data_IF_754821613037
#
_entry.id   IF_754821613037
#
_cell.length_a   1.000
_cell.length_b   1.000
_cell.length_c   1.000
_cell.angle_alpha   90.00
_cell.angle_beta   90.00
_cell.angle_gamma   90.00
#
_symmetry.space_group_name_H-M   'P 1'
#
loop_
_entity.id
_entity.type
_entity.pdbx_description
1 polymer ?
#
# COMPACT_ATOMS: atom_id res chain seq x y z
N UNK A 1 -14.31 -48.03 -0.43
CA UNK A 1 -14.92 -46.93 -0.68
C UNK A 1 -14.41 -46.14 0.31
N UNK A 2 -13.61 -45.04 -0.53
CA UNK A 2 -13.15 -43.90 -0.19
C UNK A 2 -13.59 -43.02 -0.35
N UNK A 3 -14.55 -42.17 0.69
CA UNK A 3 -15.30 -41.20 -0.07
C UNK A 3 -14.01 -40.01 0.47
N UNK A 4 -13.51 -39.40 -0.67
CA UNK A 4 -13.14 -37.99 -1.03
C UNK A 4 -14.02 -37.10 -1.21
N UNK A 5 -14.01 -36.57 0.31
CA UNK A 5 -15.19 -34.94 0.44
C UNK A 5 -14.26 -34.09 -0.09
N UNK A 6 -14.90 -33.44 -1.36
CA UNK A 6 -14.48 -32.35 -2.23
C UNK A 6 -15.00 -31.25 -1.01
N UNK A 7 -13.56 -30.42 -0.41
CA UNK A 7 -13.72 -29.20 0.18
C UNK A 7 -14.42 -28.39 -0.57
N UNK A 8 -15.21 -28.08 -0.13
CA UNK A 8 -16.32 -26.29 -0.29
C UNK A 8 -14.90 -25.31 -0.67
N UNK A 9 -15.02 -24.89 -1.65
CA UNK A 9 -13.58 -23.96 -1.85
C UNK A 9 -14.10 -22.40 -1.44
N UNK A 10 -15.40 -22.33 -0.77
CA UNK A 10 -15.59 -21.47 0.12
C UNK A 10 -15.18 -21.17 1.39
N UNK A 11 -14.93 -22.07 1.60
CA UNK A 11 -14.74 -22.69 3.55
C UNK A 11 -12.88 -22.17 3.49
N UNK A 12 -11.98 -22.24 2.88
CA UNK A 12 -10.62 -22.04 2.91
C UNK A 12 -10.80 -20.85 4.23
N UNK A 13 -9.96 -21.00 5.02
CA UNK A 13 -9.86 -20.18 6.08
C UNK A 13 -9.04 -18.92 5.72
N UNK A 14 -9.24 -17.66 5.40
CA UNK A 14 -8.50 -16.54 5.20
C UNK A 14 -7.01 -16.81 5.38
N UNK A 15 -6.24 -17.87 6.02
CA UNK A 15 -4.89 -17.84 6.59
C UNK A 15 -4.40 -18.46 4.95
N UNK A 16 -5.03 -19.46 4.52
CA UNK A 16 -4.77 -20.30 3.19
C UNK A 16 -4.72 -19.31 2.25
N UNK A 17 -5.04 -17.61 2.00
CA UNK A 17 -5.07 -16.93 0.75
C UNK A 17 -4.12 -16.39 1.02
N UNK A 18 -3.18 -16.20 2.26
CA UNK A 18 -1.72 -15.60 2.59
C UNK A 18 -0.90 -16.08 1.96
N UNK A 19 -0.58 -15.73 0.42
CA UNK A 19 0.90 -15.83 -0.04
C UNK A 19 1.66 -15.32 0.73
N UNK A 20 2.47 -15.95 1.17
CA UNK A 20 4.26 -15.83 1.90
C UNK A 20 4.96 -15.14 0.64
N UNK A 21 5.16 -13.97 0.67
CA UNK A 21 6.23 -13.38 -0.79
C UNK A 21 7.40 -13.89 -0.54
N UNK A 22 7.83 -15.35 -0.83
CA UNK A 22 9.62 -15.38 -0.99
C UNK A 22 10.28 -14.59 -1.30
N UNK A 23 11.68 -14.63 -0.88
CA UNK A 23 12.73 -13.83 -1.05
C UNK A 23 12.57 -13.45 -2.49
N UNK A 24 12.38 -14.24 -3.44
CA UNK A 24 12.69 -14.01 -5.09
C UNK A 24 11.31 -13.14 -5.88
N UNK A 25 10.26 -12.78 -5.15
CA UNK A 25 9.20 -12.03 -5.27
C UNK A 25 9.14 -10.93 -4.69
N UNK A 26 10.58 -10.26 -4.51
CA UNK A 26 11.25 -9.17 -3.61
C UNK A 26 11.19 -8.44 -5.21
N UNK A 27 10.63 -6.63 -4.99
CA UNK A 27 10.43 -6.12 -6.47
C UNK A 27 12.08 -5.86 -6.96
N UNK A 28 12.50 -5.44 -7.75
CA UNK A 28 13.57 -4.79 -8.20
C UNK A 28 14.05 -3.65 -7.74
N UNK A 29 12.93 -3.40 -7.79
CA UNK A 29 12.71 -1.76 -7.43
C UNK A 29 13.48 -1.35 -6.16
N UNK A 30 13.80 -0.58 -5.69
CA UNK A 30 14.63 -0.25 -4.82
C UNK A 30 13.79 0.32 -3.23
N UNK A 31 13.81 -0.14 -2.22
CA UNK A 31 12.56 0.30 -1.06
C UNK A 31 13.22 0.72 -0.34
N UNK A 32 12.52 1.73 1.04
CA UNK A 32 12.93 2.17 2.53
C UNK A 32 11.73 1.86 3.02
N UNK A 33 12.37 1.69 3.95
CA UNK A 33 11.62 1.34 5.53
C UNK A 33 11.65 2.65 6.25
N UNK A 34 9.87 2.52 6.32
CA UNK A 34 8.91 3.57 7.08
C UNK A 34 8.02 3.02 7.92
N UNK A 35 7.52 3.96 9.29
CA UNK A 35 7.09 3.08 9.96
C UNK A 35 5.56 2.90 9.63
N UNK A 36 4.87 2.13 10.56
CA UNK A 36 3.86 2.11 10.42
C UNK A 36 2.82 3.83 10.78
N UNK A 37 3.17 4.00 11.72
CA UNK A 37 2.83 5.75 11.76
C UNK A 37 2.57 6.57 10.71
N UNK A 38 4.05 6.28 9.60
CA UNK A 38 4.37 7.37 8.54
C UNK A 38 2.86 6.53 7.53
N UNK A 39 2.94 4.57 7.33
CA UNK A 39 2.01 4.71 6.29
C UNK A 39 0.71 5.18 6.63
N UNK A 40 0.28 5.36 7.98
CA UNK A 40 -1.11 5.55 8.27
C UNK A 40 -1.46 7.22 8.20
N UNK A 41 -0.25 8.20 8.24
CA UNK A 41 0.05 9.63 7.87
C UNK A 41 -0.33 9.65 6.39
N UNK A 42 0.15 8.75 5.58
CA UNK A 42 -0.17 9.52 4.31
C UNK A 42 -1.45 8.57 3.55
N UNK A 43 -2.29 7.78 4.49
CA UNK A 43 -3.20 6.93 4.42
C UNK A 43 -4.63 8.65 4.40
N UNK A 44 -4.18 8.92 5.75
CA UNK A 44 -5.31 9.77 6.32
C UNK A 44 -4.67 11.13 5.56
N UNK A 45 -3.73 11.24 4.97
CA UNK A 45 -3.60 12.91 4.12
C UNK A 45 -4.56 12.23 2.57
N UNK A 46 -4.73 10.77 2.07
CA UNK A 46 -5.38 10.90 0.98
C UNK A 46 -7.24 10.84 1.64
N UNK A 47 -7.73 10.33 3.10
CA UNK A 47 -8.70 10.89 3.51
C UNK A 47 -9.19 11.47 4.00
N UNK A 48 -8.28 12.88 4.06
CA UNK A 48 -8.90 14.31 4.53
C UNK A 48 -8.68 15.15 3.18
N UNK A 49 -8.24 14.36 1.88
CA UNK A 49 -8.86 15.37 0.83
C UNK A 49 -9.53 14.62 -0.11
N UNK A 50 -10.13 13.81 0.12
CA UNK A 50 -11.62 12.90 -0.49
C UNK A 50 -12.66 12.29 0.02
N UNK A 51 -13.71 12.67 -0.78
CA UNK A 51 -15.31 11.99 -0.07
C UNK A 51 -15.74 10.79 -0.31
N UNK A 52 -16.85 10.14 0.32
CA UNK A 52 -16.97 8.65 0.06
C UNK A 52 -18.47 9.58 -0.32
N UNK A 53 -19.00 9.46 -1.82
CA UNK A 53 -19.83 9.97 -2.05
C UNK A 53 -21.02 8.66 -2.02
N UNK A 54 -20.70 7.70 -2.29
CA UNK A 54 -21.30 6.61 -2.36
C UNK A 54 -21.51 5.31 -1.37
N UNK A 55 -22.12 4.95 -0.29
CA UNK A 55 -21.79 4.54 0.92
C UNK A 55 -21.87 2.90 0.40
N UNK A 56 -21.24 1.82 0.90
CA UNK A 56 -21.07 0.85 0.11
C UNK A 56 -21.04 -0.04 -0.42
N UNK A 57 -20.27 1.31 -1.41
CA UNK A 57 -19.51 0.71 -2.81
C UNK A 57 -18.21 -0.21 -2.34
N UNK A 58 -17.85 -1.28 -3.01
CA UNK A 58 -17.07 -1.94 -2.84
C UNK A 58 -15.87 -1.65 -3.53
N UNK A 59 -14.23 -2.13 -2.87
CA UNK A 59 -13.17 -1.29 -3.22
C UNK A 59 -13.20 -1.99 -4.81
N UNK A 60 -12.61 -0.77 -5.36
CA UNK A 60 -12.15 -1.96 -7.34
C UNK A 60 -11.11 -2.77 -6.97
N UNK A 61 -11.09 -3.27 -8.34
CA UNK A 61 -10.05 -4.99 -8.49
C UNK A 61 -8.77 -4.25 -7.94
N UNK A 62 -8.24 -5.44 -8.16
CA UNK A 62 -6.39 -5.16 -7.38
C UNK A 62 -5.73 -4.66 -9.23
N UNK A 63 -6.25 -4.89 -10.10
CA UNK A 63 -5.94 -3.81 -11.40
C UNK A 63 -6.43 -2.73 -11.65
N UNK A 64 -7.44 -2.48 -11.58
CA UNK A 64 -8.20 -0.83 -11.28
C UNK A 64 -7.11 -0.08 -10.38
N UNK A 65 -7.30 -0.68 -8.99
CA UNK A 65 -6.57 -0.19 -8.14
C UNK A 65 -5.55 0.27 -8.70
N UNK A 66 -4.86 -0.66 -9.14
CA UNK A 66 -3.30 0.53 -10.06
C UNK A 66 -3.30 1.31 -10.83
N UNK A 67 -4.44 0.79 -11.66
CA UNK A 67 -4.37 2.16 -12.82
C UNK A 67 -5.00 3.53 -12.28
N UNK A 68 -5.64 3.12 -10.73
CA UNK A 68 -5.84 4.43 -10.19
C UNK A 68 -4.48 5.52 -9.39
N UNK A 69 -3.82 3.99 -8.74
CA UNK A 69 -2.31 4.49 -8.29
C UNK A 69 -1.45 5.34 -8.91
N UNK A 70 -1.12 4.68 -10.51
CA UNK A 70 -0.65 4.88 -11.75
C UNK A 70 -1.24 6.29 -11.69
N UNK A 71 -2.38 6.50 -12.31
CA UNK A 71 -2.80 8.46 -12.53
C UNK A 71 -2.46 9.14 -11.63
N UNK A 72 -2.43 9.22 -10.05
CA UNK A 72 -2.19 9.93 -9.02
C UNK A 72 -0.57 10.31 -8.84
N UNK A 73 0.49 8.40 -9.28
CA UNK A 73 1.57 8.45 -9.54
C UNK A 73 2.31 9.81 -10.63
N UNK A 74 1.36 10.04 -11.56
CA UNK A 74 1.79 10.77 -12.72
C UNK A 74 1.60 11.88 -12.12
N UNK A 75 1.23 12.73 -11.22
CA UNK A 75 0.93 14.22 -10.68
C UNK A 75 1.53 14.11 -9.19
N UNK A 76 2.36 13.29 -8.60
CA UNK A 76 3.60 13.59 -8.01
C UNK A 76 4.83 13.65 -7.86
N UNK A 77 5.88 14.63 -7.29
CA UNK A 77 7.37 14.46 -7.41
C UNK A 77 8.16 12.95 -6.97
N UNK A 78 8.97 12.92 -7.76
CA UNK A 78 9.25 11.52 -7.70
C UNK A 78 10.36 11.51 -6.73
N UNK A 79 11.30 12.68 -6.20
CA UNK A 79 11.97 13.22 -5.20
C UNK A 79 11.53 12.34 -3.68
N UNK A 80 12.26 12.37 -2.80
CA UNK A 80 11.48 11.91 -1.73
C UNK A 80 11.21 13.29 -0.73
N UNK A 81 9.90 13.35 -0.19
CA UNK A 81 9.25 14.73 0.62
C UNK A 81 9.65 14.37 2.07
N UNK A 82 9.87 15.54 2.59
CA UNK A 82 9.37 15.35 4.24
C UNK A 82 8.05 14.86 4.79
N UNK A 83 7.79 14.59 5.27
CA UNK A 83 6.57 13.58 6.12
C UNK A 83 5.31 15.20 6.22
N UNK A 84 5.71 16.13 6.47
CA UNK A 84 5.27 17.13 6.43
C UNK A 84 4.80 17.80 5.65
N UNK A 85 5.24 17.14 4.24
CA UNK A 85 4.34 17.68 2.45
C UNK A 85 3.86 16.61 1.88
N UNK A 86 3.60 15.94 2.97
CA UNK A 86 2.74 14.68 2.16
C UNK A 86 1.49 15.02 1.87
N UNK A 87 0.66 15.29 2.62
CA UNK A 87 -0.99 16.22 2.48
C UNK A 87 -0.86 17.49 1.34
N UNK A 88 -0.07 18.17 1.08
CA UNK A 88 0.37 18.99 0.35
C UNK A 88 0.53 18.25 -0.91
N UNK A 89 1.10 17.26 -0.84
CA UNK A 89 1.56 16.48 -2.27
C UNK A 89 -0.05 15.48 -2.80
N UNK A 90 -0.32 14.66 -1.99
CA UNK A 90 -1.59 14.28 -1.97
C UNK A 90 -2.54 15.03 -2.74
N UNK A 91 -2.93 16.15 -1.88
CA UNK A 91 -3.53 17.05 -2.28
C UNK A 91 -3.86 17.73 -3.68
N UNK A 92 -2.63 18.17 -4.24
CA UNK A 92 -2.11 18.52 -5.32
C UNK A 92 -2.72 17.71 -6.31
N UNK A 93 -1.65 16.46 -6.05
CA UNK A 93 -2.38 15.13 -7.17
C UNK A 93 -3.17 15.18 -7.61
N UNK A 94 -4.12 15.18 -6.49
CA UNK A 94 -5.65 14.81 -6.55
C UNK A 94 -6.66 16.14 -7.28
N UNK A 95 -6.15 17.49 -7.42
CA UNK A 95 -6.91 18.63 -7.41
C UNK A 95 -6.31 18.51 -9.31
N UNK A 96 -4.62 18.15 -9.67
CA UNK A 96 -4.68 18.00 -11.30
C UNK A 96 -5.49 16.66 -11.89
N UNK A 97 -5.82 15.79 -10.81
CA UNK A 97 -6.52 14.91 -11.64
C UNK A 97 -7.41 15.50 -11.86
N UNK A 98 -8.32 15.58 -11.02
CA UNK A 98 -9.70 16.38 -10.89
C UNK A 98 -10.18 17.49 -12.05
N UNK A 99 -9.09 18.15 -12.81
CA UNK A 99 -9.06 19.28 -13.42
C UNK A 99 -8.60 18.70 -15.25
N UNK A 100 -8.01 17.67 -14.97
CA UNK A 100 -7.99 16.86 -16.33
C UNK A 100 -9.42 15.97 -16.74
N UNK A 101 -10.26 15.46 -15.46
CA UNK A 101 -11.11 15.25 -15.95
C UNK A 101 -12.20 15.94 -16.32
N UNK A 102 -12.27 17.28 -15.63
CA UNK A 102 -13.31 18.37 -16.04
C UNK A 102 -12.96 18.98 -17.41
N UNK A 103 -11.23 19.01 -17.96
CA UNK A 103 -11.08 19.15 -19.68
C UNK A 103 -11.38 18.42 -20.19
N UNK A 104 -11.24 16.47 -19.98
CA UNK A 104 -11.69 15.90 -21.10
C UNK A 104 -12.50 15.53 -20.94
N UNK A 105 -13.48 15.83 -22.66
CA UNK A 105 -14.70 14.97 -23.07
C UNK A 105 -14.05 13.45 -22.88
N UNK A 106 -14.39 12.43 -22.00
CA UNK A 106 -14.10 11.11 -21.77
C UNK A 106 -15.66 10.65 -22.74
N UNK A 107 -15.11 10.12 -23.56
CA UNK A 107 -16.30 9.38 -24.14
C UNK A 107 -17.03 8.15 -23.24
N UNK A 108 -18.02 8.27 -23.55
CA UNK A 108 -18.98 6.85 -23.12
C UNK A 108 -18.72 5.93 -23.21
N UNK A 109 -17.68 5.45 -23.85
CA UNK A 109 -17.48 3.87 -23.69
C UNK A 109 -16.11 4.10 -22.64
N UNK A 110 -15.20 4.62 -22.00
CA UNK A 110 -14.18 4.91 -21.70
C UNK A 110 -14.87 4.93 -20.05
N UNK A 111 -15.71 4.38 -19.34
CA UNK A 111 -16.51 5.00 -18.38
C UNK A 111 -15.88 4.84 -17.08
N UNK A 112 -14.80 5.90 -16.92
CA UNK A 112 -14.70 6.40 -15.72
C UNK A 112 -16.23 7.23 -15.34
N UNK A 113 -17.24 6.44 -14.66
CA UNK A 113 -17.99 7.13 -13.98
C UNK A 113 -17.41 8.55 -13.12
N UNK A 114 -18.02 9.48 -13.03
CA UNK A 114 -18.33 10.97 -12.86
C UNK A 114 -17.56 10.83 -11.61
N UNK A 115 -16.63 12.13 -11.45
CA UNK A 115 -15.58 12.70 -10.36
C UNK A 115 -15.78 11.95 -8.64
N UNK A 116 -17.13 12.42 -8.75
CA UNK A 116 -17.87 11.73 -7.30
C UNK A 116 -17.76 10.29 -7.22
N UNK A 117 -17.76 9.57 -7.96
CA UNK A 117 -17.65 7.96 -8.39
C UNK A 117 -15.82 7.67 -8.24
N UNK A 118 -15.18 8.56 -9.17
CA UNK A 118 -13.61 8.22 -8.86
C UNK A 118 -13.23 9.15 -7.57
N UNK A 119 -13.75 10.06 -7.54
CA UNK A 119 -13.27 9.89 -6.08
C UNK A 119 -13.40 9.24 -4.43
N UNK A 120 -14.77 8.38 -4.85
CA UNK A 120 -14.84 7.41 -3.79
C UNK A 120 -14.33 6.68 -3.62
N UNK A 121 -13.44 5.91 -4.95
CA UNK A 121 -12.97 4.78 -5.31
C UNK A 121 -11.45 5.23 -4.12
N UNK A 122 -11.19 6.05 -4.61
CA UNK A 122 -10.00 7.16 -3.79
C UNK A 122 -9.61 7.06 -2.29
N UNK A 123 -11.13 7.17 -1.90
CA UNK A 123 -11.47 7.55 -0.58
C UNK A 123 -11.41 6.22 0.10
N UNK A 124 -12.45 4.67 -0.81
CA UNK A 124 -12.33 3.44 -0.32
C UNK A 124 -11.01 3.01 -0.49
N UNK A 125 -10.27 3.11 -1.49
CA UNK A 125 -8.76 2.57 -1.72
C UNK A 125 -7.52 2.52 -0.34
N UNK A 126 -7.91 4.26 -0.18
CA UNK A 126 -6.91 4.65 1.20
C UNK A 126 -7.20 4.00 2.70
N UNK A 127 -8.89 4.01 2.52
CA UNK A 127 -9.41 3.43 4.25
C UNK A 127 -9.05 2.11 4.04
N UNK A 128 -8.83 1.04 2.61
CA UNK A 128 -9.16 -0.20 2.80
C UNK A 128 -7.50 -0.54 2.87
N UNK A 129 -6.31 0.29 2.73
CA UNK A 129 -4.96 0.66 3.01
C UNK A 129 -4.68 0.75 4.60
N UNK A 130 -5.09 2.00 4.91
CA UNK A 130 -5.25 2.24 5.99
C UNK A 130 -5.79 1.01 7.02
N UNK A 131 -6.79 0.40 7.05
CA UNK A 131 -7.56 -0.94 7.26
C UNK A 131 -6.49 -1.92 7.48
N UNK A 132 -5.69 -2.02 6.43
CA UNK A 132 -4.71 -3.33 6.08
C UNK A 132 -3.19 -2.70 7.11
N UNK A 133 -2.71 -1.53 7.14
CA UNK A 133 -1.73 -1.05 7.94
C UNK A 133 -1.94 -1.61 9.38
N UNK A 134 -3.26 -0.89 10.07
CA UNK A 134 -3.97 -1.33 11.50
C UNK A 134 -3.60 -2.88 11.87
N UNK A 135 -4.17 -3.71 10.81
CA UNK A 135 -4.31 -4.71 11.07
C UNK A 135 -3.09 -5.46 11.11
N UNK A 136 -2.30 -5.30 10.52
CA UNK A 136 -0.65 -5.43 10.63
C UNK A 136 -0.02 -4.30 12.42
N UNK A 137 -0.19 -4.04 11.94
CA UNK A 137 0.32 -2.83 13.17
C UNK A 137 -0.01 -3.65 14.58
N UNK A 138 -1.82 -3.98 15.10
CA UNK A 138 -2.33 -4.25 16.05
C UNK A 138 -1.96 -5.88 15.82
N UNK A 139 -1.37 -6.80 15.05
CA UNK A 139 -1.32 -7.86 15.14
C UNK A 139 -2.66 -8.73 14.84
N UNK A 140 -2.80 -10.11 14.25
CA UNK A 140 -3.79 -10.83 15.09
C UNK A 140 -3.44 -12.60 14.67
N UNK A 141 -2.90 -12.98 15.65
CA UNK A 141 -2.38 -14.51 16.08
C UNK A 141 -2.99 -15.63 15.86
N UNK A 142 -4.02 -15.12 15.32
CA UNK A 142 -5.07 -15.97 14.35
C UNK A 142 -4.72 -16.06 12.36
N UNK A 143 -4.10 -14.83 12.18
CA UNK A 143 -3.62 -14.82 10.96
C UNK A 143 -2.68 -14.10 10.55
N UNK A 144 -1.98 -13.99 11.35
CA UNK A 144 -0.71 -12.99 11.70
C UNK A 144 0.37 -13.23 12.23
N UNK A 145 1.44 -14.10 11.63
CA UNK A 145 2.92 -14.53 12.96
C UNK A 145 3.66 -13.45 13.39
N UNK A 146 3.00 -12.15 13.14
CA UNK A 146 3.88 -11.45 14.05
C UNK A 146 2.97 -9.77 13.87
N UNK A 147 2.79 -8.88 14.42
CA UNK A 147 2.92 -7.38 14.38
C UNK A 147 3.88 -6.71 13.90
N UNK A 148 3.00 -5.68 13.03
CA UNK A 148 4.28 -5.21 12.31
C UNK A 148 4.45 -3.33 12.07
N UNK A 149 5.56 -2.58 12.98
CA UNK A 149 5.83 -1.65 13.30
C UNK A 149 6.67 -1.17 11.83
N UNK A 150 7.22 -2.09 11.17
CA UNK A 150 7.59 -1.06 10.31
C UNK A 150 7.43 -1.98 8.49
N UNK A 151 7.40 -1.25 7.56
CA UNK A 151 6.88 -1.15 6.18
C UNK A 151 8.40 -0.38 5.30
N UNK A 152 8.00 -1.82 4.29
CA UNK A 152 9.09 -1.23 2.84
C UNK A 152 8.37 -0.83 1.44
N UNK A 153 8.19 0.60 1.35
CA UNK A 153 8.13 1.36 0.81
C UNK A 153 8.87 1.46 -0.53
N UNK A 154 8.39 1.89 -2.04
CA UNK A 154 9.08 2.20 -3.01
C UNK A 154 9.94 3.49 -2.59
N UNK A 155 11.12 3.71 -2.67
CA UNK A 155 12.49 4.73 -2.65
C UNK A 155 11.52 5.99 -3.12
N UNK A 156 11.11 5.88 -4.42
CA UNK A 156 10.35 6.81 -5.08
C UNK A 156 9.02 7.63 -4.27
N UNK A 157 9.05 8.90 -4.42
CA UNK A 157 8.05 8.93 -3.67
C UNK A 157 6.60 8.90 -4.41
N UNK A 158 6.21 9.10 -5.84
CA UNK A 158 5.50 9.43 -6.29
C UNK A 158 4.82 7.78 -6.42
N UNK A 159 5.85 6.86 -5.99
CA UNK A 159 5.47 5.39 -6.31
C UNK A 159 4.93 5.10 -5.03
N UNK A 160 6.01 5.26 -3.85
CA UNK A 160 5.19 5.41 -2.14
C UNK A 160 3.74 5.72 -2.55
N UNK A 161 3.17 7.17 -2.82
CA UNK A 161 2.07 7.57 -2.96
C UNK A 161 1.15 6.46 -3.79
N UNK A 162 1.69 6.32 -4.76
CA UNK A 162 0.54 5.36 -5.22
C UNK A 162 0.17 3.86 -4.55
N UNK A 163 1.49 3.32 -4.66
CA UNK A 163 1.22 1.96 -3.23
C UNK A 163 0.29 2.00 -2.48
N UNK A 164 0.05 3.22 -1.73
CA UNK A 164 -1.45 3.56 -1.08
C UNK A 164 -2.56 3.68 -1.84
N UNK A 165 -2.71 3.30 -2.67
CA UNK A 165 -4.15 3.44 -3.37
C UNK A 165 -4.01 2.22 -4.11
N UNK A 166 -3.09 1.54 -4.87
CA UNK A 166 -2.80 0.00 -5.37
C UNK A 166 -3.21 -0.88 -4.04
N UNK A 167 -3.04 -0.43 -2.90
CA UNK A 167 -3.25 -1.51 -1.79
C UNK A 167 -2.00 -2.46 -1.64
N UNK A 168 -0.72 -2.19 -2.31
CA UNK A 168 0.32 -2.94 -1.98
C UNK A 168 0.98 -2.07 -0.42
N UNK A 169 0.50 -3.29 0.46
CA UNK A 169 1.23 -2.78 1.75
C UNK A 169 1.77 -4.08 1.93
N UNK A 170 3.16 -3.70 2.42
CA UNK A 170 4.63 -4.47 2.80
C UNK A 170 5.01 -4.32 3.92
N UNK A 171 4.75 -5.15 4.91
CA UNK A 171 5.43 -5.48 6.01
C UNK A 171 6.53 -5.99 6.23
N UNK A 172 7.78 -5.52 6.83
CA UNK A 172 9.19 -5.66 6.63
C UNK A 172 9.44 -7.18 7.08
N UNK A 173 8.91 -7.65 7.76
CA UNK A 173 9.41 -9.10 7.73
C UNK A 173 8.68 -10.58 6.96
N UNK A 174 7.64 -9.62 6.29
CA UNK A 174 7.27 -10.57 4.73
C UNK A 174 8.08 -10.25 3.75
N UNK A 175 9.25 -9.08 3.65
CA UNK A 175 10.01 -9.03 2.68
C UNK A 175 11.58 -9.08 2.68
N UNK A 176 11.51 -9.25 4.24
CA UNK A 176 13.10 -9.53 4.82
C UNK A 176 13.66 -10.73 5.63
N UNK A 177 14.37 -11.73 5.08
CA UNK A 177 14.97 -12.90 5.38
C UNK A 177 16.11 -12.39 5.74
N UNK A 178 17.00 -12.31 6.54
CA UNK A 178 17.90 -11.99 6.88
C UNK A 178 18.66 -13.24 7.10
N UNK A 179 19.68 -13.74 5.81
CA UNK A 179 20.55 -14.67 6.54
C UNK A 179 21.55 -14.53 6.83
N UNK A 180 21.43 -15.04 8.19
CA UNK A 180 22.97 -14.70 9.16
C UNK A 180 24.18 -15.23 9.08
N UNK A 181 24.69 -15.54 7.96
CA UNK A 181 26.06 -15.53 7.43
C UNK A 181 26.74 -14.60 6.19
N UNK A 182 25.24 -13.99 5.83
CA UNK A 182 25.77 -12.70 4.87
C UNK A 182 25.23 -11.52 6.22
N UNK A 183 24.99 -11.69 7.34
CA UNK A 183 25.26 -10.11 8.48
C UNK A 183 26.68 -10.19 8.35
N UNK A 184 26.86 -8.55 7.83
CA UNK A 184 28.56 -8.21 8.16
C UNK A 184 28.71 -8.42 9.65
N UNK A 185 29.60 -8.87 10.37
CA UNK A 185 30.22 -8.59 11.76
C UNK A 185 29.67 -10.08 12.42
N UNK A 186 29.40 -11.28 11.62
CA UNK A 186 28.62 -12.33 12.58
C UNK A 186 30.16 -13.07 13.42
N UNK A 187 31.70 -12.83 12.65
CA UNK A 187 32.68 -12.81 13.63
C UNK A 187 32.92 -11.81 14.52
N UNK A 188 32.71 -12.43 15.87
CA UNK A 188 33.31 -11.88 17.26
C UNK A 188 32.48 -11.17 17.80
N UNK A 189 30.79 -10.87 17.47
CA UNK A 189 30.10 -10.39 18.17
C UNK A 189 30.05 -8.68 18.32
N UNK A 190 30.41 -7.85 17.69
CA UNK A 190 30.55 -6.47 17.66
C UNK A 190 29.19 -5.82 16.89
N UNK A 191 28.78 -5.35 16.88
CA UNK A 191 27.28 -4.47 16.57
C UNK A 191 27.96 -3.14 15.88
N UNK A 192 28.12 -2.66 14.62
CA UNK A 192 28.27 -1.16 14.18
C UNK A 192 27.15 -0.31 15.30
N UNK A 193 27.46 0.84 15.57
CA UNK A 193 26.81 1.83 15.87
C UNK A 193 27.14 2.91 14.93
N UNK A 194 25.79 2.84 14.46
CA UNK A 194 25.26 3.93 13.60
C UNK A 194 25.12 5.45 14.10
N UNK A 195 25.91 6.34 13.58
CA UNK A 195 25.24 7.50 14.30
C UNK A 195 23.75 7.93 14.28
N UNK A 196 23.39 9.12 14.73
CA UNK A 196 21.90 9.11 14.12
C UNK A 196 21.61 10.38 13.11
N UNK A 197 20.86 10.38 12.37
CA UNK A 197 20.73 10.82 10.93
C UNK A 197 20.66 12.04 11.55
N UNK A 198 21.21 13.09 10.91
CA UNK A 198 21.14 14.90 11.15
C UNK A 198 19.89 15.11 10.10
#
# INVERSE_FOLDING_TARGET
MSTHTEEDPTKRPYVDSITEMSALDITEEPMRIISAVDMLSMCNAFLASTRCHTPGRWPLSKASRYELGRKVEWNCPRDWKAREEWLMHARNALQILRQRDQTIQISQQDQWQTWEELETDIHIAARCSRQAVEFYRAGNPQHLPNSAELFAVPVNFSKFVSSILSGEIRPVWTVWHADAASTPGCCDGLYPRYAPLK
#
